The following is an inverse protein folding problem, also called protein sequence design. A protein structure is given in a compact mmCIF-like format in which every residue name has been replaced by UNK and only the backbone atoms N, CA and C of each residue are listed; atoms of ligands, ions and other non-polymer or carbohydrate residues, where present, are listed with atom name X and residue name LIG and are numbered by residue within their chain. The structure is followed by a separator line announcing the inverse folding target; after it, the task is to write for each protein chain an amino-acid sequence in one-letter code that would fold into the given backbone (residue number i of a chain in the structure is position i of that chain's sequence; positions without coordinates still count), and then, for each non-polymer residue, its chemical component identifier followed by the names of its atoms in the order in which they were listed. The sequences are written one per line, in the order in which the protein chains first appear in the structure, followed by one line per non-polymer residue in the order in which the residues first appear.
data_IF_626590988646
#
_entry.id   IF_626590988646
#
_cell.length_a   1.000
_cell.length_b   1.000
_cell.length_c   1.000
_cell.angle_alpha   90.00
_cell.angle_beta   90.00
_cell.angle_gamma   90.00
#
_symmetry.space_group_name_H-M   'P 1'
#
loop_
_entity.id
_entity.type
_entity.pdbx_description
1 polymer ?
#
# COMPACT_ATOMS: atom_id res chain seq x y z
N UNK A 1 -9.94 11.93 -8.61
CA UNK A 1 -10.00 12.02 -7.42
C UNK A 1 -10.50 10.77 -6.65
N UNK A 2 -9.66 10.26 -6.00
CA UNK A 2 -9.91 8.87 -5.36
C UNK A 2 -10.90 9.64 -3.78
N UNK A 3 -11.63 8.70 -3.26
CA UNK A 3 -12.60 8.69 -3.00
C UNK A 3 -12.45 9.44 -1.43
N UNK A 4 -11.49 9.97 -0.95
CA UNK A 4 -10.50 10.51 0.03
C UNK A 4 -9.85 12.30 -0.26
N UNK A 5 -10.55 11.99 -1.84
CA UNK A 5 -9.52 13.38 -2.20
C UNK A 5 -8.46 13.68 -2.61
N UNK A 6 -8.02 13.06 -2.57
CA UNK A 6 -5.92 12.57 -3.16
C UNK A 6 -5.81 12.77 -4.66
N UNK A 7 -5.16 13.49 -5.02
CA UNK A 7 -5.00 13.28 -7.12
C UNK A 7 -4.55 11.52 -7.23
N UNK A 8 -5.24 11.42 -8.79
CA UNK A 8 -4.85 10.03 -9.42
C UNK A 8 -3.87 9.52 -9.22
N UNK A 9 -2.75 10.40 -9.69
CA UNK A 9 -0.72 10.27 -9.83
C UNK A 9 -0.06 9.70 -8.45
N UNK A 10 -1.05 10.31 -7.50
CA UNK A 10 -0.04 10.02 -6.17
C UNK A 10 -0.43 8.35 -6.08
N UNK A 11 -1.47 7.98 -6.10
CA UNK A 11 -2.30 6.54 -6.22
C UNK A 11 -1.36 5.95 -7.06
N UNK A 12 -1.00 6.16 -8.31
CA UNK A 12 -0.16 5.20 -9.42
C UNK A 12 0.91 5.27 -8.91
N UNK A 13 1.80 5.83 -8.43
CA UNK A 13 2.73 5.90 -7.53
C UNK A 13 3.21 4.86 -6.63
N UNK A 14 2.13 5.28 -5.44
CA UNK A 14 2.12 3.62 -4.67
C UNK A 14 2.11 2.63 -4.66
N UNK A 15 1.00 2.45 -6.08
CA UNK A 15 0.86 1.45 -6.62
C UNK A 15 2.34 0.43 -7.30
N UNK A 16 2.66 1.62 -7.96
CA UNK A 16 3.99 0.89 -8.81
C UNK A 16 5.36 0.81 -7.80
N UNK A 17 5.13 1.72 -6.42
CA UNK A 17 6.27 1.46 -5.63
C UNK A 17 6.06 0.32 -4.67
N UNK A 18 5.20 -0.52 -4.08
CA UNK A 18 5.08 -1.39 -4.05
C UNK A 18 4.94 -2.88 -4.49
N UNK A 19 4.62 -2.77 -5.91
CA UNK A 19 4.52 -4.10 -6.86
C UNK A 19 6.22 -4.16 -7.23
N UNK A 20 6.88 -3.04 -7.36
CA UNK A 20 8.20 -3.04 -7.51
C UNK A 20 9.23 -3.77 -6.08
N UNK A 21 8.78 -3.69 -4.90
CA UNK A 21 9.40 -3.99 -3.36
C UNK A 21 9.12 -5.62 -3.48
N UNK A 22 7.74 -5.70 -3.89
CA UNK A 22 7.22 -7.13 -3.81
C UNK A 22 7.85 -7.81 -4.82
N UNK A 23 8.06 -7.75 -6.04
CA UNK A 23 8.99 -8.12 -6.78
C UNK A 23 10.46 -8.69 -7.00
N UNK A 24 10.69 -7.48 -6.51
CA UNK A 24 12.47 -7.04 -5.94
C UNK A 24 13.08 -7.95 -4.44
N UNK A 25 12.45 -7.17 -3.70
CA UNK A 25 12.82 -7.79 -2.15
C UNK A 25 11.84 -9.18 -2.03
N UNK A 26 10.78 -9.49 -2.73
CA UNK A 26 10.08 -10.42 -1.48
C UNK A 26 10.16 -11.87 -2.56
N UNK A 27 10.86 -11.69 -3.69
CA UNK A 27 10.05 -12.81 -5.16
C UNK A 27 9.33 -13.00 -5.85
N UNK A 28 8.28 -12.39 -5.48
CA UNK A 28 7.05 -12.39 -5.83
C UNK A 28 6.84 -12.58 -7.37
N UNK A 29 5.96 -13.73 -8.22
CA UNK A 29 5.55 -13.30 -9.85
C UNK A 29 4.54 -12.17 -9.88
N UNK A 30 4.73 -11.44 -10.79
CA UNK A 30 3.99 -10.61 -11.52
C UNK A 30 2.86 -10.49 -10.61
N UNK A 31 1.94 -11.35 -11.17
CA UNK A 31 0.59 -11.37 -11.12
C UNK A 31 0.23 -11.23 -9.52
N UNK A 32 1.08 -12.02 -8.45
CA UNK A 32 1.19 -11.88 -7.08
C UNK A 32 1.09 -10.55 -6.68
N UNK A 33 2.38 -9.86 -7.09
CA UNK A 33 3.40 -8.81 -6.33
C UNK A 33 2.22 -7.41 -6.79
N UNK A 34 1.37 -7.54 -7.71
CA UNK A 34 0.12 -6.54 -8.18
C UNK A 34 -0.76 -6.78 -7.48
N UNK A 35 -1.22 -8.17 -6.89
CA UNK A 35 -2.54 -8.71 -6.18
C UNK A 35 -2.17 -8.32 -5.12
N UNK A 36 -1.21 -8.29 -4.14
CA UNK A 36 -0.62 -8.00 -2.88
C UNK A 36 -1.54 -7.14 -2.18
N UNK A 37 -2.07 -7.04 -0.67
CA UNK A 37 -2.27 -5.84 -0.41
C UNK A 37 -1.60 -4.62 -0.07
N UNK A 38 -1.95 -3.63 -0.17
CA UNK A 38 -1.15 -1.81 -0.35
C UNK A 38 -0.94 -1.03 0.98
N UNK A 39 -0.09 -0.55 1.53
CA UNK A 39 -0.07 0.05 2.35
C UNK A 39 0.30 1.32 2.21
N UNK A 40 -0.14 2.69 2.50
CA UNK A 40 0.43 3.45 2.15
C UNK A 40 0.41 4.51 3.40
N UNK A 41 1.21 5.93 3.37
CA UNK A 41 1.42 7.07 4.38
C UNK A 41 1.81 8.29 3.45
N UNK A 42 1.06 9.46 3.30
CA UNK A 42 1.65 10.63 2.67
C UNK A 42 1.91 11.69 3.36
N UNK A 43 2.19 11.61 4.55
CA UNK A 43 2.88 12.21 5.17
C UNK A 43 1.71 13.28 5.71
N UNK A 44 0.91 13.78 4.70
CA UNK A 44 -0.25 14.98 4.86
C UNK A 44 -1.47 14.34 4.07
N UNK A 45 -2.69 14.04 4.51
CA UNK A 45 -3.14 14.45 6.41
C UNK A 45 -2.22 13.33 6.41
N UNK A 46 -1.96 12.82 7.80
CA UNK A 46 -0.80 12.17 8.45
C UNK A 46 -1.81 10.94 9.02
N UNK A 47 -2.07 10.30 8.36
CA UNK A 47 -3.31 8.73 7.96
C UNK A 47 -2.34 7.79 7.53
N UNK A 48 -2.35 6.84 7.94
CA UNK A 48 -2.11 5.12 7.48
C UNK A 48 -3.07 5.05 6.88
N UNK A 49 -2.94 4.70 5.20
CA UNK A 49 -3.73 3.93 4.38
C UNK A 49 -3.77 2.74 4.10
N UNK A 50 -4.58 1.67 4.26
CA UNK A 50 -4.02 -0.16 3.99
C UNK A 50 -5.18 -0.51 3.60
N UNK A 51 -4.79 -1.52 2.69
CA UNK A 51 -6.12 -2.18 1.70
C UNK A 51 -6.35 -3.83 2.63
N UNK A 52 -7.54 -4.30 2.90
CA UNK A 52 -7.80 -5.04 3.37
C UNK A 52 -6.89 -6.31 3.04
N UNK A 53 -6.66 -7.00 3.40
CA UNK A 53 -5.41 -8.09 3.44
C UNK A 53 -4.38 -8.44 4.51
N UNK A 54 -4.33 -6.99 5.47
CA UNK A 54 -3.30 -7.52 6.42
C UNK A 54 -3.74 -8.07 7.95
N UNK A 55 -2.68 -8.50 8.13
CA UNK A 55 -3.07 -9.40 9.95
C UNK A 55 -3.45 -8.67 10.80
N UNK A 56 -4.72 -8.69 11.73
CA UNK A 56 -5.16 -8.09 12.69
C UNK A 56 -4.15 -7.25 13.65
N UNK A 57 -3.41 -8.65 13.89
CA UNK A 57 -1.94 -8.48 15.32
C UNK A 57 -1.20 -7.28 14.22
N UNK A 58 -0.66 -7.38 12.62
CA UNK A 58 0.19 -6.31 12.46
C UNK A 58 -0.36 -5.03 12.25
N UNK A 59 -2.04 -4.88 12.21
CA UNK A 59 -2.85 -3.83 12.45
C UNK A 59 -2.70 -3.62 13.44
N UNK A 60 -3.10 -3.57 14.97
CA UNK A 60 -2.92 -3.72 15.82
C UNK A 60 -1.05 -3.00 16.33
N UNK A 61 -0.22 -3.66 15.70
CA UNK A 61 1.62 -3.06 16.25
C UNK A 61 1.56 -1.79 15.20
N UNK A 62 0.48 -1.44 14.45
CA UNK A 62 0.78 -0.01 13.61
C UNK A 62 0.10 0.64 13.97
N UNK A 63 -0.83 1.11 15.03
CA UNK A 63 -1.29 1.60 15.53
C UNK A 63 -0.58 2.47 16.93
N UNK A 64 0.46 1.44 17.39
CA UNK A 64 1.35 2.03 18.54
C UNK A 64 1.89 3.51 18.04
#
# INVERSE_FOLDING_TARGET
MVGDGEPLWEQDYDDCSAGVLNRFVHGLYLATSVATPRIHRQLWPDSLQLEQGFSPVTLELLKQ
#
